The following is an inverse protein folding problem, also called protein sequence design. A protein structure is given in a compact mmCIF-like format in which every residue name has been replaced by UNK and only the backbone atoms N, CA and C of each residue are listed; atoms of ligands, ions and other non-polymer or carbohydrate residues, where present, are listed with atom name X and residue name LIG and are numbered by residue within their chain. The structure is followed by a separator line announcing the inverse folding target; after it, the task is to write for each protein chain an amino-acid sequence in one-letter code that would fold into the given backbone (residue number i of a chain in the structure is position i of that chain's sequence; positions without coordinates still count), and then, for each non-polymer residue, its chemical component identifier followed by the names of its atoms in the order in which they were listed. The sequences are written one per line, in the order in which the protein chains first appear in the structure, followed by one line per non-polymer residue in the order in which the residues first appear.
data_IF_962577727100
#
_entry.id   IF_962577727100
#
_cell.length_a   1.000
_cell.length_b   1.000
_cell.length_c   1.000
_cell.angle_alpha   90.00
_cell.angle_beta   90.00
_cell.angle_gamma   90.00
#
_symmetry.space_group_name_H-M   'P 1'
#
loop_
_entity.id
_entity.type
_entity.pdbx_description
1 polymer ?
#
# COMPACT_ATOMS: atom_id res chain seq x y z
N UNK A 1 -6.39 44.13 12.19
CA UNK A 1 -5.65 42.89 12.29
C UNK A 1 -6.48 41.81 12.35
N UNK A 2 -6.92 41.44 11.11
CA UNK A 2 -7.52 40.17 10.68
C UNK A 2 -6.30 38.90 10.65
N UNK A 3 -6.33 37.82 11.50
CA UNK A 3 -5.66 36.81 11.81
C UNK A 3 -6.92 36.36 11.19
N UNK A 4 -6.32 35.86 9.24
CA UNK A 4 -6.66 34.91 8.51
C UNK A 4 -6.19 33.78 8.94
N UNK A 5 -7.51 32.96 9.30
CA UNK A 5 -7.40 31.86 9.53
C UNK A 5 -6.67 30.76 8.53
N UNK A 6 -5.54 30.30 8.71
CA UNK A 6 -4.41 30.02 7.51
C UNK A 6 -4.71 28.61 7.59
N UNK A 7 -5.33 27.61 7.64
CA UNK A 7 -5.28 26.67 7.26
C UNK A 7 -3.58 25.97 7.44
N UNK A 8 -3.08 25.29 7.52
CA UNK A 8 -2.01 24.76 7.67
C UNK A 8 -1.85 24.10 6.09
N UNK A 9 -1.26 24.49 5.03
CA UNK A 9 -1.17 23.60 3.68
C UNK A 9 0.61 23.38 3.84
N UNK A 10 0.55 21.78 3.47
CA UNK A 10 1.90 21.47 3.31
C UNK A 10 1.64 21.15 1.63
N UNK A 11 2.72 21.42 0.93
CA UNK A 11 2.82 20.87 -0.95
C UNK A 11 3.67 20.59 -1.16
N UNK A 12 4.24 19.55 -1.99
CA UNK A 12 5.48 18.98 -2.81
C UNK A 12 5.03 19.04 -4.21
N UNK A 13 5.69 19.04 -5.59
CA UNK A 13 5.85 18.73 -6.81
C UNK A 13 6.54 17.52 -6.74
N UNK A 14 6.32 16.97 -7.49
CA UNK A 14 7.44 15.85 -8.44
C UNK A 14 6.74 15.69 -10.00
N UNK A 15 8.57 15.96 -10.51
CA UNK A 15 8.90 16.38 -11.80
C UNK A 15 9.04 14.48 -12.31
N UNK A 16 7.83 13.67 -12.87
CA UNK A 16 7.64 12.90 -13.47
C UNK A 16 7.99 12.91 -15.40
N UNK A 17 8.32 11.29 -15.42
CA UNK A 17 7.99 11.11 -17.18
C UNK A 17 6.77 10.93 -17.01
N UNK A 18 6.40 11.33 -18.07
CA UNK A 18 4.64 11.12 -18.79
C UNK A 18 4.53 9.77 -18.95
N UNK A 19 3.06 9.27 -18.62
CA UNK A 19 3.10 7.99 -19.17
C UNK A 19 1.50 8.26 -19.62
N UNK A 20 1.58 7.07 -21.03
CA UNK A 20 0.48 6.89 -21.70
C UNK A 20 -0.64 6.33 -21.26
N UNK A 21 -2.15 7.20 -21.22
CA UNK A 21 -2.96 6.86 -20.77
C UNK A 21 -3.56 5.01 -21.16
N UNK A 22 -3.25 4.92 -22.60
CA UNK A 22 -3.27 3.40 -23.52
C UNK A 22 -2.26 2.46 -21.85
N UNK A 23 -1.09 3.10 -21.54
CA UNK A 23 -0.42 2.01 -20.51
C UNK A 23 -0.97 1.28 -19.30
N UNK A 24 -1.36 2.41 -18.72
CA UNK A 24 -2.39 2.69 -17.58
C UNK A 24 -3.03 1.31 -17.96
N UNK A 25 -4.67 1.61 -18.67
CA UNK A 25 -5.13 0.95 -18.84
C UNK A 25 -4.92 -0.79 -19.29
N UNK A 26 -3.89 -0.64 -20.02
CA UNK A 26 -3.11 -2.31 -20.22
C UNK A 26 -2.34 -2.71 -19.06
N UNK A 27 -2.01 -1.94 -17.91
CA UNK A 27 -1.30 -2.42 -16.77
C UNK A 27 -2.42 -2.90 -16.08
N UNK A 28 -3.62 -1.99 -15.78
CA UNK A 28 -4.65 -2.45 -14.97
C UNK A 28 -5.75 -3.29 -15.51
N UNK A 29 -5.75 -3.87 -16.67
CA UNK A 29 -5.89 -5.10 -17.42
C UNK A 29 -5.06 -6.48 -16.96
N UNK A 30 -3.62 -5.98 -16.86
CA UNK A 30 -2.88 -7.39 -17.11
C UNK A 30 -2.44 -7.72 -15.75
N UNK A 31 -2.81 -6.30 -14.36
CA UNK A 31 -3.12 -6.73 -13.12
C UNK A 31 -4.70 -7.80 -12.89
N UNK A 32 -5.59 -7.38 -13.51
CA UNK A 32 -6.59 -8.45 -13.64
C UNK A 32 -6.38 -9.23 -14.12
N UNK A 33 -5.40 -9.81 -14.85
CA UNK A 33 -4.89 -11.49 -15.22
C UNK A 33 -4.57 -11.92 -14.31
N UNK A 34 -3.38 -11.38 -13.81
CA UNK A 34 -2.84 -11.43 -12.35
C UNK A 34 -3.70 -12.25 -11.41
N UNK A 35 -4.70 -11.64 -11.00
CA UNK A 35 -5.65 -11.71 -10.34
C UNK A 35 -6.06 -13.26 -10.39
N UNK A 36 -6.99 -13.61 -11.88
CA UNK A 36 -7.11 -14.57 -12.16
C UNK A 36 -6.45 -15.52 -12.26
N UNK A 37 -4.92 -15.52 -12.44
CA UNK A 37 -4.09 -16.69 -12.91
C UNK A 37 -3.90 -17.41 -11.38
N UNK A 38 -3.85 -16.63 -10.07
CA UNK A 38 -3.55 -17.35 -9.15
C UNK A 38 -4.72 -18.73 -8.94
N UNK A 39 -4.07 -19.50 -8.57
CA UNK A 39 -4.61 -20.94 -8.21
C UNK A 39 -4.23 -21.51 -6.96
N UNK A 40 -5.03 -22.20 -6.34
CA UNK A 40 -4.58 -22.53 -4.75
C UNK A 40 -4.78 -24.42 -4.92
N UNK A 41 -4.44 -24.88 -3.70
CA UNK A 41 -4.12 -26.27 -3.46
C UNK A 41 -5.60 -26.55 -2.78
N UNK A 42 -5.56 -27.94 -2.57
CA UNK A 42 -6.66 -28.68 -1.30
C UNK A 42 -7.04 -27.99 -0.39
N UNK A 43 -5.74 -27.19 0.42
CA UNK A 43 -6.19 -26.19 1.47
C UNK A 43 -6.54 -24.67 1.74
N UNK A 44 -6.49 -24.61 -0.07
CA UNK A 44 -7.01 -23.14 -0.15
C UNK A 44 -5.76 -22.10 -0.84
N UNK A 45 -4.49 -22.73 0.00
CA UNK A 45 -4.04 -21.68 -0.46
C UNK A 45 -2.57 -21.60 -1.42
N UNK A 46 -2.68 -20.10 -1.94
CA UNK A 46 -2.38 -19.70 -3.35
C UNK A 46 -0.90 -20.35 -3.26
N UNK A 47 -1.07 -21.21 -4.71
CA UNK A 47 0.32 -21.71 -5.31
C UNK A 47 1.15 -20.33 -5.53
N UNK A 48 2.13 -20.72 -4.88
CA UNK A 48 3.29 -20.08 -5.17
C UNK A 48 4.21 -20.61 -6.19
N UNK A 49 5.20 -19.89 -7.53
CA UNK A 49 5.75 -20.29 -8.46
C UNK A 49 7.15 -20.79 -7.52
N UNK A 50 7.97 -21.83 -8.47
CA UNK A 50 9.29 -21.90 -7.82
C UNK A 50 10.40 -20.76 -7.53
N UNK A 51 11.79 -21.10 -6.72
CA UNK A 51 12.09 -20.16 -6.55
C UNK A 51 12.74 -19.75 -7.40
N UNK A 52 13.45 -20.20 -8.54
CA UNK A 52 13.86 -19.98 -9.92
C UNK A 52 13.21 -18.96 -10.29
N UNK A 53 12.07 -19.21 -10.49
CA UNK A 53 10.69 -18.22 -11.26
C UNK A 53 10.66 -16.84 -10.58
N UNK A 54 10.50 -17.36 -9.47
CA UNK A 54 10.10 -15.77 -8.57
C UNK A 54 11.85 -15.34 -8.29
N UNK A 55 12.76 -15.47 -8.19
CA UNK A 55 13.84 -14.89 -8.47
C UNK A 55 14.15 -14.19 -9.60
N UNK A 56 13.82 -15.27 -10.81
CA UNK A 56 13.56 -14.06 -12.20
C UNK A 56 12.75 -12.70 -12.02
N UNK A 57 11.58 -13.12 -11.89
CA UNK A 57 10.44 -12.17 -11.57
C UNK A 57 10.70 -11.02 -10.53
N UNK A 58 11.62 -11.24 -9.76
CA UNK A 58 11.79 -10.21 -9.12
C UNK A 58 12.95 -9.51 -9.81
N UNK A 59 13.78 -9.95 -10.44
CA UNK A 59 15.22 -9.37 -11.05
C UNK A 59 14.16 -8.43 -12.39
N UNK A 60 13.64 -8.77 -12.51
CA UNK A 60 12.64 -7.84 -13.84
C UNK A 60 11.88 -7.04 -12.97
N UNK A 61 10.94 -7.75 -11.69
CA UNK A 61 10.99 -6.38 -11.20
C UNK A 61 11.78 -4.86 -10.73
N UNK A 62 12.60 -5.55 -10.41
CA UNK A 62 13.49 -4.54 -9.99
C UNK A 62 14.16 -3.58 -11.05
N UNK A 63 14.65 -4.37 -12.31
CA UNK A 63 14.96 -3.44 -13.20
C UNK A 63 13.75 -2.08 -13.99
N UNK A 64 12.48 -2.68 -13.90
CA UNK A 64 11.73 -1.81 -13.51
C UNK A 64 11.02 -0.80 -12.35
N UNK A 65 12.17 -1.02 -11.36
CA UNK A 65 12.37 0.11 -10.21
C UNK A 65 10.52 -0.85 -9.24
N UNK A 66 10.24 -1.42 -9.65
CA UNK A 66 8.93 -2.04 -8.30
C UNK A 66 9.53 -2.52 -7.36
N UNK A 67 10.91 -2.71 -7.32
CA UNK A 67 11.40 -3.82 -6.03
C UNK A 67 12.93 -3.07 -5.98
N UNK A 68 13.17 -3.22 -4.32
CA UNK A 68 14.61 -3.02 -4.32
C UNK A 68 15.76 -4.56 -4.11
N UNK A 69 16.35 -4.97 -5.06
CA UNK A 69 16.78 -5.93 -5.37
C UNK A 69 17.84 -6.67 -4.23
N UNK A 70 18.60 -5.84 -3.49
CA UNK A 70 18.99 -6.39 -2.62
C UNK A 70 18.36 -6.31 -0.91
N UNK A 71 17.48 -5.31 -1.12
CA UNK A 71 17.17 -5.56 0.09
C UNK A 71 16.02 -6.68 -0.13
N UNK A 72 15.46 -7.31 -0.86
CA UNK A 72 14.69 -8.67 -1.09
C UNK A 72 15.14 -9.66 -0.74
N UNK A 73 16.94 -9.52 -1.48
CA UNK A 73 17.72 -10.63 -1.49
C UNK A 73 18.42 -10.68 0.28
N UNK A 74 18.47 -9.84 0.85
CA UNK A 74 18.24 -9.71 1.94
C UNK A 74 17.40 -10.01 3.01
N UNK A 75 16.39 -9.93 2.77
CA UNK A 75 15.00 -10.14 4.02
C UNK A 75 14.77 -11.90 3.26
N UNK A 76 15.37 -12.41 2.33
CA UNK A 76 15.37 -13.52 1.86
C UNK A 76 16.20 -14.04 2.82
N UNK A 77 17.82 -13.90 2.60
CA UNK A 77 18.90 -14.69 3.14
C UNK A 77 18.39 -14.27 4.77
N UNK A 78 17.99 -13.30 5.61
CA UNK A 78 17.32 -13.32 7.04
C UNK A 78 16.42 -14.25 7.29
N UNK A 79 15.57 -14.11 6.63
CA UNK A 79 14.28 -15.21 6.63
C UNK A 79 14.71 -16.62 6.39
N UNK A 80 15.78 -17.53 5.66
CA UNK A 80 16.29 -18.60 5.61
C UNK A 80 17.46 -19.13 6.92
N UNK A 81 18.07 -17.85 7.22
CA UNK A 81 18.35 -17.76 8.49
C UNK A 81 18.01 -18.16 9.63
N UNK A 82 16.78 -17.61 9.58
CA UNK A 82 15.88 -17.28 10.72
C UNK A 82 15.46 -18.78 10.87
N UNK A 83 14.83 -19.62 9.69
CA UNK A 83 14.17 -20.73 9.68
C UNK A 83 14.79 -21.50 9.97
N UNK A 84 16.32 -21.67 10.07
CA UNK A 84 16.96 -22.86 9.64
C UNK A 84 17.53 -22.98 11.06
N UNK A 85 17.86 -21.62 11.50
CA UNK A 85 18.10 -21.66 13.52
C UNK A 85 17.27 -21.86 13.72
N UNK A 86 15.72 -21.99 13.80
CA UNK A 86 14.56 -22.31 14.38
C UNK A 86 14.54 -23.86 14.43
N UNK A 87 14.89 -24.83 13.28
CA UNK A 87 15.11 -26.01 13.45
C UNK A 87 16.53 -26.58 13.91
N UNK A 88 17.46 -25.99 14.28
CA UNK A 88 18.69 -26.36 14.59
C UNK A 88 18.88 -26.17 15.98
N UNK A 89 18.45 -24.87 16.82
CA UNK A 89 19.17 -24.81 17.61
C UNK A 89 17.68 -25.57 18.94
N UNK A 90 18.62 -26.27 19.74
CA UNK A 90 17.89 -26.50 20.91
C UNK A 90 18.17 -26.20 22.35
N UNK A 91 18.80 -24.81 22.03
CA UNK A 91 19.02 -23.99 23.36
C UNK A 91 18.34 -22.59 23.28
N UNK A 92 17.28 -22.56 22.37
CA UNK A 92 16.64 -21.15 22.52
C UNK A 92 15.86 -20.97 23.71
N UNK A 93 15.79 -19.67 23.88
CA UNK A 93 14.59 -19.12 24.90
C UNK A 93 13.09 -19.48 24.02
N UNK A 94 12.24 -19.82 24.84
CA UNK A 94 10.45 -19.02 24.28
C UNK A 94 10.78 -17.51 23.44
N UNK A 95 11.56 -16.48 24.34
CA UNK A 95 11.26 -15.11 23.16
C UNK A 95 12.13 -15.27 21.92
N UNK A 96 13.23 -15.61 22.46
CA UNK A 96 14.08 -15.71 21.02
C UNK A 96 13.37 -17.07 19.80
N UNK A 97 12.77 -18.14 20.15
CA UNK A 97 12.20 -18.71 19.09
C UNK A 97 10.73 -18.13 18.70
N UNK A 98 10.56 -17.26 19.46
CA UNK A 98 9.36 -16.28 18.78
C UNK A 98 9.86 -15.38 17.67
N UNK A 99 10.92 -14.59 18.31
CA UNK A 99 11.50 -13.69 17.31
C UNK A 99 12.10 -14.38 15.55
N UNK A 100 12.40 -15.56 15.93
CA UNK A 100 12.70 -16.22 14.98
C UNK A 100 11.53 -16.78 14.04
N UNK A 101 10.74 -17.18 14.31
CA UNK A 101 8.96 -17.59 13.80
C UNK A 101 8.66 -16.53 13.03
N UNK A 102 8.35 -14.77 13.70
CA UNK A 102 8.15 -13.83 12.88
C UNK A 102 9.53 -13.51 11.64
N UNK A 103 10.68 -14.00 12.17
CA UNK A 103 11.52 -13.28 11.31
C UNK A 103 11.51 -13.92 9.63
N UNK A 104 11.20 -15.56 10.41
CA UNK A 104 11.15 -16.15 9.48
C UNK A 104 9.61 -16.41 8.43
N UNK A 105 8.58 -15.98 8.92
CA UNK A 105 7.53 -15.61 8.30
C UNK A 105 7.19 -15.33 6.68
N UNK A 106 6.15 -15.71 5.93
CA UNK A 106 5.90 -15.20 4.94
C UNK A 106 4.68 -14.66 4.52
N UNK A 107 3.98 -13.68 4.16
CA UNK A 107 2.82 -13.31 3.55
C UNK A 107 2.31 -14.29 2.59
N UNK A 108 1.23 -14.89 2.65
CA UNK A 108 0.39 -16.02 1.90
C UNK A 108 -1.18 -15.19 1.71
N UNK A 109 -1.75 -15.82 1.18
CA UNK A 109 -2.99 -16.01 0.53
C UNK A 109 -3.93 -17.25 0.64
N UNK A 110 -4.46 -17.53 1.36
CA UNK A 110 -5.97 -18.33 1.65
C UNK A 110 -7.11 -18.03 0.83
N UNK A 111 -7.93 -18.93 -0.02
CA UNK A 111 -9.11 -19.14 -0.42
C UNK A 111 -9.87 -19.65 0.84
N UNK A 112 -10.43 -18.92 1.63
CA UNK A 112 -11.22 -19.74 2.81
C UNK A 112 -12.57 -20.38 2.41
N UNK A 113 -13.33 -20.08 1.47
CA UNK A 113 -14.46 -20.21 0.76
C UNK A 113 -14.80 -19.53 -0.38
N UNK A 114 -15.85 -20.26 -0.55
CA UNK A 114 -16.43 -19.50 -2.09
C UNK A 114 -15.70 -20.15 -2.97
N UNK A 115 -16.13 -19.52 -4.53
CA UNK A 115 -15.25 -20.07 -5.82
C UNK A 115 -14.00 -18.29 -6.21
N UNK A 116 -12.84 -18.82 -6.63
CA UNK A 116 -12.03 -17.91 -6.57
C UNK A 116 -12.08 -16.27 -7.71
N UNK A 117 -12.51 -15.48 -7.40
CA UNK A 117 -13.20 -14.34 -7.79
C UNK A 117 -14.82 -14.05 -8.13
N UNK A 118 -15.44 -15.14 -7.38
CA UNK A 118 -16.77 -15.13 -7.62
C UNK A 118 -17.09 -13.99 -6.55
N UNK A 119 -18.09 -13.63 -6.39
CA UNK A 119 -19.15 -13.32 -5.41
C UNK A 119 -19.35 -13.72 -4.27
N UNK A 120 -18.96 -13.11 -3.34
CA UNK A 120 -19.11 -13.79 -2.01
C UNK A 120 -17.33 -14.73 -1.66
N UNK A 121 -16.43 -14.37 -2.70
CA UNK A 121 -14.96 -15.67 -2.49
C UNK A 121 -14.88 -15.06 -0.90
N UNK A 122 -14.54 -15.21 -0.09
CA UNK A 122 -13.33 -15.14 0.87
C UNK A 122 -12.08 -15.51 1.28
N UNK A 123 -11.16 -14.54 1.00
CA UNK A 123 -9.75 -14.61 1.11
C UNK A 123 -9.06 -14.25 3.11
N UNK A 124 -8.29 -15.16 2.91
CA UNK A 124 -7.34 -14.76 4.24
C UNK A 124 -5.99 -13.86 3.72
N UNK A 125 -5.31 -12.98 3.98
CA UNK A 125 -4.04 -12.72 3.88
C UNK A 125 -3.32 -13.08 5.33
N UNK A 126 -2.68 -13.45 5.48
CA UNK A 126 -1.90 -13.85 6.94
C UNK A 126 -0.53 -14.21 6.62
N UNK A 127 0.53 -13.90 7.59
CA UNK A 127 1.72 -14.21 7.70
C UNK A 127 1.84 -15.66 8.03
N UNK A 128 2.54 -16.71 7.68
CA UNK A 128 2.93 -17.91 7.85
C UNK A 128 4.45 -18.20 8.57
N UNK A 129 4.56 -18.89 9.44
CA UNK A 129 5.86 -19.23 9.81
C UNK A 129 6.04 -20.34 8.67
N UNK A 130 7.35 -20.67 8.83
CA UNK A 130 8.33 -21.87 7.81
C UNK A 130 7.68 -22.90 8.07
N UNK A 131 6.79 -23.87 9.01
CA UNK A 131 6.04 -24.52 9.26
C UNK A 131 5.01 -24.54 8.44
N UNK A 132 4.36 -23.14 7.84
CA UNK A 132 3.26 -23.33 7.04
C UNK A 132 2.03 -23.11 8.21
N UNK A 133 2.29 -22.31 9.33
CA UNK A 133 1.09 -22.15 10.36
C UNK A 133 1.13 -20.97 10.70
N UNK A 134 -0.21 -19.88 10.27
CA UNK A 134 -0.60 -18.45 11.15
C UNK A 134 0.31 -18.01 11.73
N UNK A 135 0.85 -17.05 11.75
CA UNK A 135 1.19 -16.17 13.06
C UNK A 135 0.38 -15.39 13.21
N UNK A 136 0.15 -15.92 14.91
CA UNK A 136 -0.64 -15.23 15.76
C UNK A 136 -0.13 -13.80 16.76
N UNK A 137 -0.69 -12.33 16.60
CA UNK A 137 -0.38 -11.49 16.68
C UNK A 137 -0.11 -11.73 18.98
N UNK A 138 1.54 -12.10 18.88
CA UNK A 138 1.93 -12.24 20.21
C UNK A 138 1.67 -11.12 21.59
N UNK A 139 1.60 -10.10 21.04
CA UNK A 139 0.83 -8.49 21.95
C UNK A 139 -0.42 -7.90 21.31
N UNK A 140 -0.78 -7.80 22.62
CA UNK A 140 -1.70 -7.02 22.10
C UNK A 140 -1.80 -5.63 21.87
N UNK A 141 -0.22 -5.33 21.25
CA UNK A 141 0.37 -4.04 21.29
C UNK A 141 0.32 -4.00 19.74
N UNK A 142 0.82 -5.61 19.05
CA UNK A 142 1.32 -5.74 17.84
C UNK A 142 0.01 -5.89 16.97
N UNK A 143 -1.16 -5.38 16.99
CA UNK A 143 -2.15 -5.38 15.96
C UNK A 143 -2.72 -6.55 15.34
N UNK A 144 -3.26 -6.38 14.28
CA UNK A 144 -4.00 -7.42 14.04
C UNK A 144 -3.70 -8.80 13.42
N UNK A 145 -4.19 -9.60 13.32
CA UNK A 145 -4.12 -11.69 12.93
C UNK A 145 -3.70 -11.51 11.50
N UNK A 146 -4.10 -10.49 11.09
CA UNK A 146 -4.51 -10.50 9.29
C UNK A 146 -5.42 -9.62 8.70
N UNK A 147 -5.47 -10.30 7.41
CA UNK A 147 -6.81 -9.16 6.37
C UNK A 147 -7.43 -10.51 5.82
N UNK A 148 -8.64 -10.30 6.33
CA UNK A 148 -10.00 -10.84 5.52
C UNK A 148 -10.25 -10.17 3.95
N UNK A 149 -10.29 -10.48 3.51
CA UNK A 149 -11.19 -9.99 2.26
C UNK A 149 -12.47 -10.69 1.67
N UNK A 150 -13.35 -9.95 1.12
CA UNK A 150 -14.45 -10.71 0.76
C UNK A 150 -14.64 -10.10 -0.80
N UNK A 151 -15.18 -10.76 -1.61
CA UNK A 151 -15.55 -10.09 -3.19
C UNK A 151 -16.73 -10.05 -2.77
N UNK A 152 -17.32 -8.76 -2.85
CA UNK A 152 -18.54 -8.60 -2.96
C UNK A 152 -19.14 -8.80 -4.64
N UNK A 153 -18.48 -8.54 -5.68
CA UNK A 153 -18.63 -7.96 -7.16
C UNK A 153 -17.16 -8.36 -7.76
N UNK A 154 -17.17 -9.19 -9.03
CA UNK A 154 -16.30 -9.33 -10.00
C UNK A 154 -16.97 -8.93 -11.21
N UNK A 155 -16.32 -8.10 -11.90
CA UNK A 155 -16.63 -7.51 -12.91
C UNK A 155 -15.45 -6.30 -13.74
N UNK A 156 -13.95 -7.38 -14.29
CA UNK A 156 -12.95 -6.50 -14.75
C UNK A 156 -13.60 -5.72 -15.93
N UNK A 157 -14.83 -5.83 -16.47
CA UNK A 157 -15.01 -4.82 -17.22
C UNK A 157 -15.76 -3.67 -17.00
N UNK A 158 -16.92 -4.03 -15.87
CA UNK A 158 -17.83 -2.69 -15.05
C UNK A 158 -16.47 -2.51 -13.67
N UNK A 159 -17.58 -3.43 -12.93
CA UNK A 159 -16.98 -3.21 -11.75
C UNK A 159 -17.19 -4.21 -10.97
N UNK A 160 -15.30 -4.19 -9.87
CA UNK A 160 -15.46 -5.03 -9.36
C UNK A 160 -15.15 -4.12 -7.83
N UNK A 161 -15.38 -5.04 -6.56
CA UNK A 161 -15.65 -4.48 -5.52
C UNK A 161 -14.91 -5.33 -4.23
N UNK A 162 -14.38 -5.29 -3.98
CA UNK A 162 -14.08 -6.40 -2.46
C UNK A 162 -13.99 -5.23 -1.42
N UNK A 163 -14.70 -6.32 0.00
CA UNK A 163 -14.55 -5.60 1.46
C UNK A 163 -12.90 -6.67 2.42
N UNK A 164 -12.70 -5.32 2.55
CA UNK A 164 -11.15 -5.94 3.37
C UNK A 164 -11.86 -5.67 5.31
N UNK A 165 -11.01 -6.60 5.84
CA UNK A 165 -11.41 -6.24 7.80
C UNK A 165 -10.28 -7.61 7.94
N UNK A 166 -9.88 -6.55 9.16
CA UNK A 166 -8.54 -6.62 9.89
C UNK A 166 -9.23 -7.06 11.22
N UNK A 167 -8.93 -7.72 11.68
CA UNK A 167 -9.97 -8.43 12.91
C UNK A 167 -8.66 -8.74 13.96
N UNK A 168 -8.81 -8.52 15.98
CA UNK A 168 -7.73 -7.93 16.24
C UNK A 168 -6.96 -8.82 16.63
N UNK A 169 -7.74 -9.79 16.90
CA UNK A 169 -7.60 -11.20 17.29
C UNK A 169 -8.33 -12.39 16.21
N UNK A 170 -7.59 -13.52 15.89
CA UNK A 170 -8.32 -14.77 14.74
C UNK A 170 -9.61 -14.98 15.72
N UNK A 171 -10.45 -15.23 14.69
CA UNK A 171 -11.99 -15.90 15.20
C UNK A 171 -12.63 -15.35 16.24
N UNK A 172 -12.12 -14.00 16.70
CA UNK A 172 -13.10 -13.02 17.31
C UNK A 172 -14.12 -12.60 16.83
N UNK A 173 -15.65 -12.55 17.96
CA UNK A 173 -17.04 -12.14 17.15
C UNK A 173 -16.75 -10.25 16.97
N UNK A 174 -15.61 -9.66 17.78
CA UNK A 174 -15.38 -8.41 17.66
C UNK A 174 -15.50 -7.90 16.26
N UNK A 175 -15.98 -6.38 16.61
CA UNK A 175 -15.67 -5.77 15.34
C UNK A 175 -14.63 -5.69 15.03
N UNK A 176 -13.92 -5.37 13.90
CA UNK A 176 -12.78 -5.25 13.05
C UNK A 176 -12.09 -4.07 13.83
N UNK A 177 -10.56 -3.87 13.46
CA UNK A 177 -10.26 -3.12 14.05
C UNK A 177 -9.67 -2.57 12.64
N UNK A 178 -9.77 -2.53 11.55
CA UNK A 178 -9.84 -1.98 10.66
C UNK A 178 -10.54 -2.12 9.59
N UNK A 179 -11.52 -1.63 8.65
CA UNK A 179 -12.17 -2.16 7.62
C UNK A 179 -12.65 -1.49 6.56
N UNK A 180 -12.95 -1.83 5.43
CA UNK A 180 -12.90 -0.96 4.16
C UNK A 180 -13.93 -1.53 2.84
N UNK A 181 -13.72 -0.74 1.82
CA UNK A 181 -14.41 -1.63 0.81
C UNK A 181 -13.20 -0.50 -0.67
N UNK A 182 -13.30 -1.50 -1.01
CA UNK A 182 -12.41 -0.89 -2.51
C UNK A 182 -13.14 -1.03 -3.58
N UNK A 183 -13.60 -0.56 -4.27
CA UNK A 183 -13.95 -0.25 -5.48
C UNK A 183 -14.04 0.17 -6.66
N UNK A 184 -13.21 -0.52 -7.70
CA UNK A 184 -12.90 -0.22 -9.24
C UNK A 184 -14.09 -0.17 -10.35
N UNK A 185 -14.32 1.01 -11.01
CA UNK A 185 -15.17 0.63 -11.70
C UNK A 185 -14.36 1.18 -13.05
N UNK A 186 -14.26 0.37 -13.69
CA UNK A 186 -13.39 0.46 -15.38
C UNK A 186 -14.10 0.81 -16.55
N UNK A 187 -15.43 1.26 -16.16
CA UNK A 187 -16.34 2.00 -17.68
C UNK A 187 -15.49 3.51 -17.25
N UNK A 188 -15.53 3.81 -15.73
CA UNK A 188 -15.50 5.18 -15.00
C UNK A 188 -13.72 5.97 -15.44
N UNK A 189 -12.66 4.89 -15.25
CA UNK A 189 -11.72 4.23 -14.69
C UNK A 189 -11.46 4.92 -13.32
N UNK A 190 -12.54 4.79 -12.60
CA UNK A 190 -12.46 5.09 -11.22
C UNK A 190 -11.99 4.35 -10.68
N UNK A 191 -11.17 4.41 -9.32
CA UNK A 191 -10.68 4.02 -8.19
C UNK A 191 -11.33 4.86 -6.94
N UNK A 192 -11.85 4.19 -6.10
CA UNK A 192 -12.39 4.32 -4.73
C UNK A 192 -11.79 3.27 -3.92
N UNK A 193 -11.61 3.63 -2.12
CA UNK A 193 -11.10 2.85 -1.07
C UNK A 193 -12.23 3.71 -0.13
N UNK A 194 -12.44 2.80 0.72
CA UNK A 194 -13.08 3.69 1.96
C UNK A 194 -12.41 2.77 3.31
N UNK A 195 -11.95 3.52 4.18
CA UNK A 195 -11.72 2.67 5.55
C UNK A 195 -11.96 3.10 6.60
N UNK A 196 -12.45 2.48 7.56
CA UNK A 196 -12.37 2.58 8.82
C UNK A 196 -11.44 2.12 10.08
N UNK A 197 -10.95 2.76 10.87
CA UNK A 197 -9.67 2.14 11.92
C UNK A 197 -10.17 2.53 12.99
N UNK A 198 -10.43 1.82 13.92
CA UNK A 198 -10.79 1.78 15.36
C UNK A 198 -9.60 0.55 16.23
N UNK A 199 -9.02 1.72 17.26
CA UNK A 199 -7.60 1.02 17.79
C UNK A 199 -7.87 0.43 19.68
N UNK A 200 -8.22 -0.54 19.73
CA UNK A 200 -8.36 -1.26 20.87
C UNK A 200 -8.07 -0.35 22.42
N UNK A 201 -8.73 -0.28 23.41
CA UNK A 201 -8.34 -0.06 24.75
C UNK A 201 -9.06 1.28 25.28
N UNK A 202 -8.33 1.71 26.57
CA UNK A 202 -8.86 2.86 26.92
C UNK A 202 -8.80 4.04 26.21
N UNK A 203 -9.73 4.94 25.88
CA UNK A 203 -10.31 6.04 25.24
C UNK A 203 -10.42 6.11 23.26
N UNK A 204 -11.24 4.67 23.39
CA UNK A 204 -11.43 4.62 22.07
C UNK A 204 -11.94 5.31 21.20
N UNK A 205 -12.91 6.14 21.78
CA UNK A 205 -13.82 7.21 21.08
C UNK A 205 -12.40 8.33 20.48
N UNK A 206 -11.16 8.32 20.75
CA UNK A 206 -9.98 9.52 19.97
C UNK A 206 -9.09 8.15 19.48
N UNK A 207 -9.42 7.10 19.26
CA UNK A 207 -8.92 6.27 18.24
C UNK A 207 -9.66 5.80 17.45
N UNK A 208 -10.22 6.42 16.66
CA UNK A 208 -10.93 6.22 15.43
C UNK A 208 -11.10 6.73 14.25
N UNK A 209 -10.48 6.36 13.09
CA UNK A 209 -10.30 7.41 12.00
C UNK A 209 -11.15 6.79 11.19
N UNK A 210 -11.74 7.28 10.12
CA UNK A 210 -12.55 7.35 9.01
C UNK A 210 -11.57 7.85 8.07
N UNK A 211 -11.78 7.39 6.84
CA UNK A 211 -11.22 7.86 5.43
C UNK A 211 -11.66 7.42 4.39
N UNK A 212 -11.21 8.13 2.92
CA UNK A 212 -12.29 7.83 1.81
C UNK A 212 -10.71 8.05 0.65
N UNK A 213 -9.97 7.00 0.28
CA UNK A 213 -9.76 7.33 -1.79
C UNK A 213 -10.12 7.68 -2.44
N UNK A 214 -10.16 8.17 -3.49
CA UNK A 214 -10.68 8.79 -4.74
C UNK A 214 -9.19 8.66 -5.83
N UNK A 215 -9.46 7.80 -7.11
CA UNK A 215 -8.65 8.03 -8.02
C UNK A 215 -9.30 8.23 -9.70
N UNK A 216 -9.00 9.23 -9.87
CA UNK A 216 -9.48 9.02 -11.41
C UNK A 216 -8.77 8.97 -12.38
N UNK A 217 -8.65 8.54 -13.05
CA UNK A 217 -7.98 8.35 -14.33
C UNK A 217 -8.58 9.17 -15.56
N UNK A 218 -9.65 9.67 -15.53
CA UNK A 218 -10.07 10.26 -16.64
C UNK A 218 -10.12 11.82 -16.37
N UNK A 219 -10.44 12.18 -15.27
CA UNK A 219 -10.20 13.42 -14.63
C UNK A 219 -8.74 14.01 -14.54
N UNK A 220 -7.38 11.92 -14.13
CA UNK A 220 -6.03 12.49 -14.31
C UNK A 220 -5.68 13.19 -15.88
N UNK A 221 -5.70 12.60 -16.80
CA UNK A 221 -5.91 12.80 -18.25
C UNK A 221 -6.29 14.35 -18.70
N UNK A 222 -7.85 14.46 -18.53
CA UNK A 222 -8.62 15.75 -18.73
C UNK A 222 -7.25 16.66 -17.66
N UNK A 223 -7.17 16.84 -16.41
CA UNK A 223 -6.25 17.85 -15.96
C UNK A 223 -4.98 18.10 -16.75
N UNK A 224 -4.15 17.22 -17.35
CA UNK A 224 -3.08 17.38 -18.58
C UNK A 224 -3.32 17.80 -19.40
N UNK A 225 -4.45 17.88 -20.26
CA UNK A 225 -4.93 18.17 -21.56
C UNK A 225 -5.30 19.84 -21.54
N UNK A 226 -5.29 20.27 -20.07
CA UNK A 226 -6.09 21.24 -19.24
C UNK A 226 -7.66 21.17 -20.46
N UNK A 227 -7.89 20.36 -20.15
CA UNK A 227 -9.70 20.38 -20.30
C UNK A 227 -10.52 20.90 -18.93
N UNK A 228 -9.56 20.49 -17.90
CA UNK A 228 -10.24 20.55 -16.02
C UNK A 228 -11.02 22.14 -16.05
N UNK A 229 -11.88 22.17 -16.15
CA UNK A 229 -12.63 23.75 -15.83
C UNK A 229 -12.04 23.97 -14.08
N UNK A 230 -12.41 26.03 -14.49
CA UNK A 230 -11.83 26.06 -12.79
C UNK A 230 -12.62 25.29 -11.93
N UNK A 231 -12.11 24.69 -10.82
CA UNK A 231 -12.67 24.07 -9.59
C UNK A 231 -13.13 22.57 -9.72
N UNK A 232 -12.99 21.87 -11.17
CA UNK A 232 -12.95 20.76 -11.25
C UNK A 232 -12.18 20.06 -10.01
N UNK A 233 -13.00 18.62 -9.10
CA UNK A 233 -12.10 18.16 -8.65
C UNK A 233 -10.70 17.84 -8.66
N UNK A 234 -9.68 17.54 -8.21
CA UNK A 234 -8.52 16.99 -8.30
C UNK A 234 -9.03 15.43 -7.83
N UNK A 235 -8.09 14.57 -9.14
CA UNK A 235 -8.10 13.68 -10.18
C UNK A 235 -7.57 12.58 -8.76
N UNK A 236 -6.98 12.89 -8.38
CA UNK A 236 -7.00 12.16 -7.03
C UNK A 236 -6.85 12.48 -5.72
N UNK A 237 -7.66 11.93 -4.57
CA UNK A 237 -8.01 12.38 -3.85
C UNK A 237 -7.72 11.54 -2.42
N UNK A 238 -7.25 12.01 -1.00
CA UNK A 238 -7.02 11.21 0.12
C UNK A 238 -8.36 12.32 1.39
N UNK A 239 -9.46 11.44 1.91
CA UNK A 239 -10.28 12.51 2.90
C UNK A 239 -9.51 11.54 3.78
N UNK A 240 -9.57 12.31 4.92
CA UNK A 240 -9.46 11.16 6.50
C UNK A 240 -10.33 12.21 7.66
N UNK A 241 -11.28 11.41 8.32
CA UNK A 241 -11.52 12.41 9.63
C UNK A 241 -11.03 11.15 10.88
N UNK A 242 -10.42 12.12 11.63
CA UNK A 242 -10.62 12.07 12.83
C UNK A 242 -10.86 12.77 14.24
N UNK A 243 -11.45 12.27 15.45
CA UNK A 243 -12.17 12.96 16.37
C UNK A 243 -11.89 14.51 16.28
N UNK A 244 -10.24 14.54 16.13
CA UNK A 244 -9.14 15.48 16.40
C UNK A 244 -8.67 16.15 15.29
N UNK A 245 -8.92 15.96 13.91
CA UNK A 245 -8.50 16.41 12.81
C UNK A 245 -9.38 16.27 11.33
N UNK A 246 -9.46 16.83 10.30
CA UNK A 246 -9.85 16.48 9.01
C UNK A 246 -8.50 16.31 8.06
N UNK A 247 -8.32 15.45 7.75
CA UNK A 247 -7.19 15.64 6.73
C UNK A 247 -7.75 15.89 5.16
N UNK A 248 -7.37 16.43 4.14
CA UNK A 248 -7.31 15.62 3.01
C UNK A 248 -6.06 16.64 1.86
N UNK A 249 -5.85 15.25 1.45
CA UNK A 249 -4.53 15.11 0.36
C UNK A 249 -5.23 15.08 -0.71
N UNK A 250 -4.51 15.71 -2.12
CA UNK A 250 -4.97 15.87 -3.31
C UNK A 250 -3.54 15.66 -4.19
N UNK A 251 -3.77 15.06 -5.17
CA UNK A 251 -2.79 15.39 -6.48
C UNK A 251 -3.66 16.02 -7.37
N UNK A 252 -2.74 17.23 -8.40
CA UNK A 252 -2.84 17.65 -9.58
C UNK A 252 -1.69 17.73 -10.31
N UNK A 253 -2.15 17.13 -11.41
CA UNK A 253 -1.01 16.79 -12.47
C UNK A 253 -1.32 18.08 -13.60
N UNK A 254 0.02 18.10 -14.16
CA UNK A 254 0.28 19.87 -15.24
C UNK A 254 1.03 19.17 -16.27
N UNK A 255 1.36 20.07 -17.47
CA UNK A 255 1.89 19.30 -18.13
C UNK A 255 3.31 20.82 -18.07
N UNK A 256 4.44 20.55 -17.78
CA UNK A 256 5.76 21.37 -17.80
C UNK A 256 5.93 21.81 -19.46
N UNK A 257 6.27 23.19 -20.06
CA UNK A 257 7.02 23.33 -21.22
C UNK A 257 7.47 22.30 -22.11
N UNK A 258 8.65 21.53 -21.40
CA UNK A 258 9.31 20.38 -21.77
C UNK A 258 8.76 18.60 -21.83
N UNK A 259 7.33 19.06 -21.63
CA UNK A 259 6.33 18.20 -21.95
C UNK A 259 7.10 16.89 -21.20
N UNK A 260 7.22 17.00 -19.18
CA UNK A 260 7.05 16.49 -18.11
C UNK A 260 6.22 16.71 -17.46
N UNK A 261 5.90 15.72 -16.43
CA UNK A 261 4.80 15.94 -15.67
C UNK A 261 4.51 16.65 -14.55
N UNK A 262 4.72 17.85 -14.34
CA UNK A 262 4.78 18.24 -12.64
C UNK A 262 3.39 17.96 -11.71
N UNK A 263 3.51 16.99 -11.20
CA UNK A 263 2.49 16.64 -10.01
C UNK A 263 2.68 17.15 -9.09
N UNK A 264 1.54 18.15 -8.31
CA UNK A 264 1.75 19.14 -6.91
C UNK A 264 1.03 18.16 -6.43
N UNK A 265 1.10 17.12 -5.21
CA UNK A 265 0.77 16.86 -3.86
C UNK A 265 0.74 18.15 -2.53
N UNK A 266 -0.72 18.43 -2.01
CA UNK A 266 -1.20 18.87 -1.41
C UNK A 266 -1.73 18.01 -0.11
N UNK A 267 -1.35 18.43 1.35
CA UNK A 267 -1.68 17.57 2.09
C UNK A 267 -2.37 19.34 2.67
N UNK A 268 -3.57 19.05 3.46
CA UNK A 268 -4.63 20.27 4.03
C UNK A 268 -4.68 18.99 5.33
N UNK A 269 -4.34 19.69 6.82
CA UNK A 269 -5.39 19.16 7.77
C UNK A 269 -5.62 20.26 8.98
N UNK A 270 -6.58 20.09 9.52
CA UNK A 270 -7.89 20.74 10.20
C UNK A 270 -8.06 20.73 11.28
N UNK A 271 -7.64 21.07 12.17
CA UNK A 271 -8.45 20.22 13.49
C UNK A 271 -9.67 20.93 13.90
N UNK A 272 -9.97 19.92 14.58
CA UNK A 272 -11.24 20.10 15.20
C UNK A 272 -12.02 20.65 16.38
N UNK A 273 -12.93 21.20 16.69
CA UNK A 273 -13.28 22.17 17.99
C UNK A 273 -12.26 23.15 18.47
N UNK A 274 -12.15 22.63 19.97
CA UNK A 274 -10.70 23.72 20.90
C UNK A 274 -9.77 22.83 20.25
N UNK A 275 -9.16 21.76 19.49
CA UNK A 275 -8.54 21.41 18.75
C UNK A 275 -7.47 21.93 17.84
N UNK A 276 -8.26 22.79 16.95
CA UNK A 276 -7.45 24.04 15.79
C UNK A 276 -6.47 24.43 16.29
N UNK A 277 -6.33 25.08 17.14
CA UNK A 277 -4.35 26.04 17.80
C UNK A 277 -3.76 24.50 17.77
N UNK A 278 -4.19 23.49 18.24
CA UNK A 278 -3.04 22.34 18.54
C UNK A 278 -2.50 21.97 16.91
N UNK A 279 -3.61 22.37 15.62
CA UNK A 279 -2.56 21.45 14.05
C UNK A 279 -1.55 22.61 14.26
N UNK A 280 -1.69 23.96 13.99
CA UNK A 280 -0.87 24.34 13.67
C UNK A 280 0.90 23.95 14.58
N UNK A 281 0.38 24.07 15.57
CA UNK A 281 1.70 23.25 16.88
C UNK A 281 2.22 22.10 16.23
N UNK A 282 1.47 21.24 15.63
CA UNK A 282 1.94 19.90 14.90
C UNK A 282 2.61 20.34 13.57
N UNK A 283 2.29 21.28 12.74
CA UNK A 283 2.84 21.42 11.44
C UNK A 283 4.38 22.36 11.98
N UNK A 284 4.82 23.31 12.79
CA UNK A 284 5.22 23.79 13.41
C UNK A 284 6.72 22.44 13.84
N UNK A 285 5.90 21.64 14.67
CA UNK A 285 6.82 20.63 15.22
C UNK A 285 7.51 19.89 13.77
N UNK A 286 7.01 19.13 13.20
CA UNK A 286 7.33 18.83 11.77
C UNK A 286 8.14 19.56 10.82
N UNK A 287 7.91 20.47 10.54
CA UNK A 287 8.51 21.80 9.99
C UNK A 287 10.19 22.32 10.75
N UNK A 288 9.66 22.61 12.15
CA UNK A 288 11.38 22.50 13.10
C UNK A 288 11.83 20.61 13.08
N UNK A 289 11.28 19.76 13.06
CA UNK A 289 12.14 18.76 13.39
C UNK A 289 12.24 18.49 11.97
N UNK A 290 11.92 18.32 10.43
CA UNK A 290 12.75 18.43 9.16
C UNK A 290 13.65 19.54 9.41
N UNK A 291 13.53 20.96 9.52
CA UNK A 291 15.19 21.35 9.83
C UNK A 291 15.87 21.24 10.92
N UNK A 292 15.73 20.40 12.10
CA UNK A 292 17.13 19.95 12.78
C UNK A 292 16.97 18.78 12.38
N UNK A 293 16.54 17.80 11.71
CA UNK A 293 17.15 16.55 10.83
C UNK A 293 18.17 17.32 9.74
N UNK A 294 17.62 17.98 8.97
CA UNK A 294 18.44 18.53 7.82
C UNK A 294 20.14 19.06 8.70
N UNK A 295 20.05 19.99 9.55
CA UNK A 295 20.90 19.93 10.93
C UNK A 295 22.14 18.96 10.95
N UNK A 296 21.36 17.69 11.27
CA UNK A 296 21.81 16.72 11.57
C UNK A 296 22.31 15.80 10.69
N UNK A 297 21.95 15.79 9.64
CA UNK A 297 22.45 15.11 8.54
C UNK A 297 23.87 15.66 8.06
N UNK A 298 23.49 17.01 8.00
CA UNK A 298 24.62 17.86 7.59
C UNK A 298 26.08 17.76 8.77
N UNK A 299 26.12 17.00 9.30
CA UNK A 299 27.03 17.15 10.99
C UNK A 299 27.19 15.35 10.67
N UNK A 300 26.18 14.75 10.03
CA UNK A 300 26.74 13.22 9.96
C UNK A 300 26.18 12.82 9.30
N UNK A 301 27.49 12.39 8.06
CA UNK A 301 27.39 11.91 6.39
C UNK A 301 26.58 10.82 6.14
N UNK A 302 26.35 9.85 7.15
CA UNK A 302 25.74 8.69 7.05
C UNK A 302 24.07 9.15 7.13
N UNK A 303 23.82 9.92 8.06
CA UNK A 303 21.93 10.53 8.49
C UNK A 303 21.37 10.78 6.98
N UNK A 304 20.71 9.93 6.07
CA UNK A 304 19.72 10.62 5.12
C UNK A 304 18.65 11.74 6.13
N UNK A 305 19.19 12.94 4.70
CA UNK A 305 18.50 14.00 5.30
C UNK A 305 16.99 13.75 4.65
N UNK A 306 15.88 14.35 5.07
CA UNK A 306 14.77 14.18 4.74
C UNK A 306 14.31 14.69 2.70
N UNK A 307 14.97 15.78 2.60
CA UNK A 307 15.24 16.47 1.33
C UNK A 307 16.06 15.35 0.54
N UNK A 308 16.95 14.60 0.65
CA UNK A 308 17.54 13.04 0.16
C UNK A 308 16.30 12.07 0.16
N UNK A 309 15.68 11.74 1.26
CA UNK A 309 14.25 11.01 1.51
C UNK A 309 14.01 11.06 0.32
N UNK A 310 13.28 12.56 0.16
CA UNK A 310 12.17 13.26 -0.75
C UNK A 310 12.32 12.85 -2.52
N UNK A 311 14.21 12.99 -2.69
CA UNK A 311 14.49 12.67 -3.64
C UNK A 311 14.64 12.05 -4.22
N UNK A 312 15.14 10.50 -3.64
CA UNK A 312 14.63 9.06 -3.31
C UNK A 312 13.51 9.26 -4.16
N UNK A 313 12.50 9.26 -3.24
CA UNK A 313 11.36 8.92 -3.42
C UNK A 313 10.68 9.44 -5.28
N UNK A 314 11.11 10.80 -5.47
CA UNK A 314 10.85 11.23 -6.23
C UNK A 314 11.68 10.19 -7.82
N UNK A 315 12.69 9.96 -7.66
CA UNK A 315 13.71 8.93 -8.23
C UNK A 315 13.06 8.08 -8.74
N UNK A 316 12.65 7.20 -7.24
CA UNK A 316 12.09 5.80 -7.53
C UNK A 316 10.79 5.94 -7.97
N UNK A 317 9.87 6.96 -7.89
CA UNK A 317 8.55 7.14 -8.97
C UNK A 317 9.20 7.51 -9.94
N UNK A 318 9.77 8.56 -10.73
CA UNK A 318 10.44 8.58 -11.70
C UNK A 318 11.13 7.06 -12.86
N UNK A 319 11.55 6.86 -11.99
CA UNK A 319 11.74 5.46 -12.95
C UNK A 319 10.88 4.63 -12.91
N UNK A 320 9.58 4.38 -12.19
CA UNK A 320 8.93 3.48 -12.53
C UNK A 320 7.68 3.86 -13.67
N UNK A 321 7.71 5.69 -13.99
CA UNK A 321 7.01 6.16 -14.62
C UNK A 321 7.93 6.22 -16.19
N UNK A 322 9.02 5.98 -16.42
CA UNK A 322 10.00 5.44 -16.90
C UNK A 322 9.67 4.50 -17.92
N UNK A 323 9.67 3.15 -16.93
CA UNK A 323 9.26 1.99 -17.12
C UNK A 323 7.85 1.72 -17.52
N UNK A 324 7.17 2.37 -16.97
CA UNK A 324 5.64 2.39 -17.42
C UNK A 324 5.12 1.19 -18.57
N UNK A 325 5.80 1.43 -19.66
CA UNK A 325 5.31 0.99 -20.97
C UNK A 325 5.76 -0.42 -20.81
N UNK A 326 7.12 -1.13 -19.83
CA UNK A 326 6.97 -2.21 -19.86
C UNK A 326 6.05 -3.04 -18.56
N UNK A 327 5.68 -2.23 -17.76
CA UNK A 327 4.66 -3.16 -16.72
C UNK A 327 3.50 -4.21 -17.33
N UNK A 328 2.66 -3.53 -18.07
CA UNK A 328 1.45 -4.87 -18.66
C UNK A 328 2.36 -6.18 -19.53
N UNK A 329 3.51 -6.21 -19.79
CA UNK A 329 4.32 -7.56 -19.97
C UNK A 329 4.55 -7.83 -19.05
N UNK A 330 5.53 -7.65 -17.91
CA UNK A 330 5.96 -8.10 -16.60
C UNK A 330 4.76 -8.88 -16.04
N UNK A 331 3.71 -8.11 -15.68
CA UNK A 331 2.15 -8.55 -15.23
C UNK A 331 1.58 -10.12 -15.79
N UNK A 332 1.73 -9.77 -17.14
CA UNK A 332 1.46 -10.88 -17.80
C UNK A 332 2.72 -12.20 -17.25
N UNK A 333 4.25 -11.84 -17.02
CA UNK A 333 4.68 -12.92 -17.13
C UNK A 333 4.28 -13.60 -15.86
N UNK A 334 4.01 -12.70 -14.55
CA UNK A 334 3.54 -13.04 -12.92
C UNK A 334 2.43 -13.81 -13.65
N UNK A 335 1.37 -13.39 -14.47
CA UNK A 335 0.32 -14.26 -14.81
C UNK A 335 0.57 -15.68 -15.19
N UNK A 336 1.26 -15.82 -15.96
CA UNK A 336 1.48 -17.03 -16.57
C UNK A 336 2.29 -18.12 -15.49
N UNK A 337 3.60 -17.51 -14.69
CA UNK A 337 4.30 -17.95 -13.57
C UNK A 337 3.06 -18.63 -12.68
N UNK A 338 2.34 -17.54 -12.17
CA UNK A 338 1.04 -18.30 -10.98
C UNK A 338 -0.13 -19.44 -11.51
N UNK A 339 -0.50 -19.13 -12.83
CA UNK A 339 -1.11 -20.37 -13.42
C UNK A 339 -0.81 -21.74 -13.64
N UNK A 340 0.73 -21.64 -13.94
CA UNK A 340 1.88 -23.03 -14.26
C UNK A 340 2.42 -23.25 -12.76
N UNK A 341 2.01 -22.47 -11.50
CA UNK A 341 2.53 -22.88 -10.56
C UNK A 341 1.90 -23.96 -9.72
N UNK A 342 2.70 -25.40 -9.55
CA UNK A 342 1.62 -26.37 -9.19
C UNK A 342 1.96 -26.50 -7.58
N UNK A 343 1.38 -27.54 -6.94
CA UNK A 343 1.62 -27.85 -5.73
C UNK A 343 3.53 -28.41 -5.41
N UNK A 344 4.02 -27.86 -4.37
CA UNK A 344 5.14 -28.25 -3.85
C UNK A 344 5.15 -29.42 -3.67
N UNK A 345 6.19 -30.92 -4.06
CA UNK A 345 6.21 -31.88 -3.96
C UNK A 345 6.77 -31.92 -2.47
#
# INVERSE_FOLDING_TARGET
METGDTVPRLSHTFDLTPVAREVVGETVAAAYEVARSCRFDGRGWLLTPDEETLDRLEEHAASLGLSDREAAREARRERREAAERLRTATDLSPEEAETLRVRSSVLALQLQSGHHLAPRAHYHVAELTSEGVPLEPVYAEQGWSGTGVTVLSWDEHATSRVEYAMPDTVGSDEPPVTSGTVTHDAGAGLLTATASVRLPGRGAWLRSAEGSLTVDTHAWYAALAGESGPGAPPPARVEAAHRLVDITAWLSPSLTPDGRWSVEAVLDARGRGPFRPFMAMVFWAIRTSFRREERAAAKHPDRPSPRRQLAEATQAWDRVAANAAHLPGYLREVAKALAAAGPKP
#
